data_IF_118448998628
#
_entry.id   IF_118448998628
#
_cell.length_a   1.000
_cell.length_b   1.000
_cell.length_c   1.000
_cell.angle_alpha   90.00
_cell.angle_beta   90.00
_cell.angle_gamma   90.00
#
_symmetry.space_group_name_H-M   'P 1'
#
loop_
_entity.id
_entity.type
_entity.pdbx_description
1 polymer ?
#
# COMPACT_ATOMS: atom_id res chain seq x y z
N UNK A 1 0.39 -17.96 23.14
CA UNK A 1 -0.32 -17.50 22.28
C UNK A 1 0.31 -16.33 22.03
N UNK A 2 1.06 -15.92 20.89
CA UNK A 2 1.73 -15.00 20.08
C UNK A 2 0.45 -13.72 20.25
N UNK A 3 0.72 -12.47 20.35
CA UNK A 3 0.28 -11.48 20.99
C UNK A 3 0.51 -10.97 19.30
N UNK A 4 -0.35 -10.74 18.55
CA UNK A 4 0.07 -10.21 17.18
C UNK A 4 -0.12 -8.52 17.60
N UNK A 5 0.90 -8.15 17.84
CA UNK A 5 1.00 -6.61 17.79
C UNK A 5 0.65 -5.89 17.27
N UNK A 6 -0.54 -4.75 17.79
CA UNK A 6 -1.73 -4.32 17.00
C UNK A 6 -1.13 -3.64 15.46
N UNK A 7 0.13 -2.75 15.40
CA UNK A 7 1.23 -2.32 14.45
C UNK A 7 0.86 -3.13 13.11
N UNK A 8 1.09 -4.78 13.50
CA UNK A 8 1.58 -5.57 12.17
C UNK A 8 0.10 -5.50 11.66
N UNK A 9 -0.96 -5.98 12.22
CA UNK A 9 -2.27 -5.90 11.32
C UNK A 9 -2.22 -4.60 10.75
N UNK A 10 -2.28 -3.41 11.07
CA UNK A 10 -2.44 -2.30 10.16
C UNK A 10 -1.63 -2.45 8.95
N UNK A 11 -0.21 -2.76 8.76
CA UNK A 11 0.58 -3.02 8.07
C UNK A 11 0.42 -3.75 6.63
N UNK A 12 -0.70 -5.03 6.98
CA UNK A 12 -0.86 -5.86 5.75
C UNK A 12 -2.55 -5.22 5.71
N UNK A 13 -3.30 -4.86 6.36
CA UNK A 13 -4.32 -3.73 5.55
C UNK A 13 -4.00 -3.04 4.29
N UNK A 14 -3.06 -1.85 4.79
CA UNK A 14 -2.61 -0.77 4.09
C UNK A 14 -2.46 -1.77 2.76
N UNK A 15 -1.34 -2.85 2.66
CA UNK A 15 -0.64 -3.68 1.61
C UNK A 15 -1.76 -4.11 1.04
N UNK A 16 -2.70 -4.85 1.75
CA UNK A 16 -4.01 -5.64 0.74
C UNK A 16 -5.08 -4.43 0.05
N UNK A 17 -5.50 -3.33 0.79
CA UNK A 17 -6.26 -2.70 0.53
C UNK A 17 -5.56 -1.69 -0.70
N UNK A 18 -4.22 -1.52 -0.47
CA UNK A 18 -3.25 -1.24 -2.35
C UNK A 18 -3.62 -2.07 -3.28
N UNK A 19 -3.21 -3.61 -2.88
CA UNK A 19 -3.58 -4.51 -3.69
C UNK A 19 -4.95 -4.77 -4.96
N UNK A 20 -6.09 -4.67 -4.02
CA UNK A 20 -7.75 -4.46 -4.11
C UNK A 20 -7.26 -3.43 -4.44
N UNK A 21 -7.40 -1.77 -4.41
CA UNK A 21 -7.16 -0.93 -5.34
C UNK A 21 -6.72 -1.17 -6.57
N UNK A 22 -5.13 -1.41 -6.82
CA UNK A 22 -4.44 -1.61 -8.28
C UNK A 22 -5.69 -2.39 -9.16
N UNK A 23 -5.55 -3.64 -8.48
CA UNK A 23 -7.03 -4.56 -9.31
C UNK A 23 -7.98 -4.09 -9.84
N UNK A 24 -9.12 -3.02 -8.78
CA UNK A 24 -10.08 -2.51 -9.12
C UNK A 24 -9.79 -1.53 -10.59
N UNK A 25 -8.90 -1.16 -10.29
CA UNK A 25 -8.25 -0.09 -11.66
C UNK A 25 -7.88 -0.69 -12.51
N UNK A 26 -7.28 -2.16 -12.75
CA UNK A 26 -6.59 -2.33 -13.67
C UNK A 26 -5.57 -1.98 -14.10
N UNK A 27 -5.11 -1.32 -12.94
CA UNK A 27 -3.35 -1.18 -13.05
C UNK A 27 -2.33 -1.93 -13.11
N UNK A 28 -0.92 -2.13 -13.98
CA UNK A 28 0.23 -2.58 -14.00
C UNK A 28 1.11 -1.87 -12.62
N UNK A 29 1.82 -2.49 -12.17
CA UNK A 29 2.88 -1.67 -10.58
C UNK A 29 3.44 -1.09 -11.43
N UNK A 30 4.02 -0.17 -12.35
CA UNK A 30 3.79 1.02 -12.72
C UNK A 30 3.84 1.70 -13.03
N UNK A 31 1.89 1.68 -13.59
CA UNK A 31 1.36 3.28 -13.60
C UNK A 31 0.66 3.21 -12.09
N UNK A 32 0.11 2.34 -11.03
CA UNK A 32 0.08 2.45 -9.79
C UNK A 32 1.40 3.31 -9.11
N UNK A 33 1.97 3.27 -9.53
CA UNK A 33 3.34 3.88 -8.68
C UNK A 33 3.85 5.16 -9.40
N UNK A 34 3.21 5.00 -10.68
CA UNK A 34 2.97 6.79 -11.28
C UNK A 34 1.93 7.48 -10.51
N UNK A 35 0.94 7.05 -10.66
CA UNK A 35 -0.39 7.44 -10.03
C UNK A 35 -0.30 7.96 -8.51
N UNK A 36 0.78 7.34 -7.93
CA UNK A 36 1.10 7.60 -6.35
C UNK A 36 2.19 8.15 -6.31
N UNK A 37 2.69 8.30 -7.22
CA UNK A 37 4.26 9.21 -7.20
C UNK A 37 4.96 8.63 -6.49
N UNK A 38 5.59 7.46 -6.41
CA UNK A 38 6.58 6.85 -5.74
C UNK A 38 7.46 6.17 -6.68
N UNK A 39 8.19 5.23 -6.79
CA UNK A 39 9.22 4.39 -7.03
C UNK A 39 8.30 2.76 -7.21
N UNK A 40 8.17 2.44 -8.45
CA UNK A 40 7.71 1.02 -8.75
C UNK A 40 8.39 0.00 -7.66
N UNK A 41 9.61 0.32 -7.18
CA UNK A 41 10.58 -0.74 -6.10
C UNK A 41 9.67 -0.52 -4.86
N UNK A 42 9.42 0.81 -4.40
CA UNK A 42 8.73 1.45 -3.23
C UNK A 42 7.20 0.28 -3.19
N UNK A 43 6.60 0.78 -4.55
CA UNK A 43 4.78 0.37 -4.27
C UNK A 43 5.30 -1.34 -4.14
N UNK A 44 6.37 -2.01 -4.73
CA UNK A 44 6.41 -3.37 -4.60
C UNK A 44 6.91 -3.52 -3.17
N UNK A 45 7.62 -2.85 -2.51
CA UNK A 45 7.67 -3.06 -0.84
C UNK A 45 7.06 -3.10 0.36
N UNK A 46 5.96 -2.21 -0.22
CA UNK A 46 4.60 -1.90 0.36
C UNK A 46 3.96 -3.21 0.08
N UNK A 47 3.32 -3.49 -0.79
CA UNK A 47 2.57 -5.21 -1.33
C UNK A 47 3.33 -6.10 -1.32
N UNK A 48 4.18 -5.94 -0.49
CA UNK A 48 4.94 -7.57 -0.08
C UNK A 48 5.27 -7.35 1.60
N UNK A 49 4.57 -5.97 2.36
CA UNK A 49 4.98 -5.77 3.38
C UNK A 49 6.37 -6.26 4.00
N UNK A 50 7.24 -5.20 2.94
CA UNK A 50 8.24 -5.37 3.20
C UNK A 50 9.07 -4.12 3.99
N UNK A 51 7.94 -2.77 3.83
CA UNK A 51 8.17 -1.81 4.04
C UNK A 51 6.70 -0.92 4.79
N UNK A 52 7.12 0.07 5.31
CA UNK A 52 5.32 1.04 5.37
C UNK A 52 5.35 2.13 4.90
N UNK A 53 4.36 2.40 3.72
CA UNK A 53 3.93 4.08 4.01
C UNK A 53 4.50 5.03 4.90
N UNK A 54 5.09 5.80 4.82
CA UNK A 54 4.98 6.37 6.46
C UNK A 54 4.58 8.07 5.72
N UNK A 55 3.73 8.36 6.97
CA UNK A 55 3.04 9.62 7.20
C UNK A 55 2.22 10.25 5.41
N UNK A 56 3.61 11.05 4.63
CA UNK A 56 2.69 11.55 3.44
C UNK A 56 2.23 10.21 2.81
N UNK A 57 3.15 9.19 2.12
CA UNK A 57 2.80 8.30 1.07
C UNK A 57 1.63 7.50 1.75
N UNK A 58 1.07 7.52 3.22
CA UNK A 58 -0.27 7.18 4.14
C UNK A 58 -1.05 7.56 3.76
N UNK A 59 -0.95 9.10 3.65
CA UNK A 59 -2.33 9.75 3.47
C UNK A 59 -2.82 10.20 1.50
N UNK A 60 -1.66 9.76 1.07
CA UNK A 60 -1.63 10.11 -0.18
C UNK A 60 -2.45 8.57 -0.76
N UNK A 61 -2.02 7.31 -0.26
CA UNK A 61 -3.06 6.08 -0.52
C UNK A 61 -4.24 6.73 0.19
N UNK A 62 -4.23 7.06 0.95
CA UNK A 62 -6.17 6.99 1.95
C UNK A 62 -6.59 7.52 1.11
N UNK A 63 -6.15 9.12 0.48
CA UNK A 63 -6.60 9.83 -0.46
C UNK A 63 -7.23 9.49 -1.76
N UNK A 64 -6.43 8.38 -2.48
CA UNK A 64 -6.46 7.54 -3.82
C UNK A 64 -7.32 6.07 -3.34
N UNK A 65 -7.28 5.59 -2.97
CA UNK A 65 -8.24 4.29 -2.39
C UNK A 65 -9.76 4.63 -1.71
N UNK A 66 -9.80 5.75 -0.84
CA UNK A 66 -11.09 6.14 -0.07
C UNK A 66 -12.15 6.78 -1.45
N UNK A 67 -11.52 6.87 -2.41
CA UNK A 67 -12.33 7.49 -3.33
C UNK A 67 -12.70 6.24 -4.22
#
# INVERSE_FOLDING_TARGET
MRRVTRRKRSKNEIALALAAWRKRNKLSQSKAALKLKVSVRTLQEWEQDRSTPRHLALEALRNKIAR
#
